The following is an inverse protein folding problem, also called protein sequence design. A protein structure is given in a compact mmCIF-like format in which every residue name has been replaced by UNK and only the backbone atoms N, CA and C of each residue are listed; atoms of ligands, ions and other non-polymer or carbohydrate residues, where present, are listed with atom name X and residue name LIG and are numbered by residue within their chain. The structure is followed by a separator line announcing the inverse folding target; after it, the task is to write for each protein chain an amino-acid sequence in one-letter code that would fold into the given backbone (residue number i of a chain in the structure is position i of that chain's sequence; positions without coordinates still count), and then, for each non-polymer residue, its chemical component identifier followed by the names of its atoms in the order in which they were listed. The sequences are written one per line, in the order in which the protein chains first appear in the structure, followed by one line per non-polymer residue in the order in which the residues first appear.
data_IF_193328360553
#
_entry.id   IF_193328360553
#
_cell.length_a   1.000
_cell.length_b   1.000
_cell.length_c   1.000
_cell.angle_alpha   90.00
_cell.angle_beta   90.00
_cell.angle_gamma   90.00
#
_symmetry.space_group_name_H-M   'P 1'
#
loop_
_entity.id
_entity.type
_entity.pdbx_description
1 polymer ?
#
# COMPACT_ATOMS: atom_id res chain seq x y z
N UNK A 1 -12.64 13.38 9.13
CA UNK A 1 -10.84 13.87 9.09
C UNK A 1 -11.07 15.20 8.40
N UNK A 2 -10.53 16.15 9.01
CA UNK A 2 -9.99 17.68 7.84
C UNK A 2 -8.75 17.48 7.35
N UNK A 3 -8.45 18.21 6.73
CA UNK A 3 -6.91 18.08 5.82
C UNK A 3 -5.76 18.51 6.98
N UNK A 4 -6.28 19.54 7.62
CA UNK A 4 -5.08 19.46 8.67
C UNK A 4 -4.45 18.86 9.31
N UNK A 5 -5.48 17.82 10.18
CA UNK A 5 -5.24 16.47 11.03
C UNK A 5 -4.46 15.43 9.87
N UNK A 6 -5.53 15.57 8.81
CA UNK A 6 -4.55 14.18 7.54
C UNK A 6 -3.11 14.75 7.28
N UNK A 7 -2.77 15.62 7.20
CA UNK A 7 -1.83 16.77 7.12
C UNK A 7 -0.44 16.24 8.19
N UNK A 8 -1.03 16.34 9.65
CA UNK A 8 -0.64 16.26 10.49
C UNK A 8 -0.03 14.75 11.25
N UNK A 9 -1.16 13.64 10.51
CA UNK A 9 -0.61 11.84 10.69
C UNK A 9 -0.08 12.01 9.33
N UNK A 10 0.38 12.66 8.18
CA UNK A 10 1.12 12.08 7.37
C UNK A 10 2.40 12.42 7.42
N UNK A 11 2.34 13.43 7.91
CA UNK A 11 3.88 14.09 8.15
C UNK A 11 4.60 13.05 9.71
N UNK A 12 3.82 12.75 10.63
CA UNK A 12 4.00 11.82 11.32
C UNK A 12 4.44 10.55 10.71
N UNK A 13 3.99 10.10 9.89
CA UNK A 13 4.85 8.91 8.56
C UNK A 13 5.48 9.26 8.55
N UNK A 14 5.63 10.12 7.51
CA UNK A 14 6.63 10.45 6.63
C UNK A 14 8.00 10.59 7.58
N UNK A 15 8.07 11.21 8.46
CA UNK A 15 9.00 11.60 9.54
C UNK A 15 9.37 10.12 10.08
N UNK A 16 8.68 9.75 10.71
CA UNK A 16 8.78 7.81 11.09
C UNK A 16 9.60 7.04 10.22
N UNK A 17 9.42 7.09 9.10
CA UNK A 17 9.97 6.42 7.75
C UNK A 17 11.15 7.01 7.49
N UNK A 18 11.53 8.11 7.76
CA UNK A 18 12.71 8.87 7.18
C UNK A 18 13.97 8.61 8.27
N UNK A 19 13.56 8.47 9.12
CA UNK A 19 14.19 7.91 10.50
C UNK A 19 14.53 6.84 10.76
N UNK A 20 13.67 5.49 10.48
CA UNK A 20 13.40 3.92 10.80
C UNK A 20 13.68 3.17 9.15
N UNK A 21 14.51 3.53 8.16
CA UNK A 21 14.12 3.39 6.89
C UNK A 21 15.12 2.22 6.32
N UNK A 22 16.03 1.99 7.14
CA UNK A 22 17.52 0.99 7.23
C UNK A 22 16.75 -0.43 8.29
N UNK A 23 16.24 -0.06 9.69
CA UNK A 23 15.43 -1.03 10.30
C UNK A 23 14.50 -1.39 10.11
N UNK A 24 13.65 -0.58 9.18
CA UNK A 24 12.44 -1.25 8.50
C UNK A 24 12.83 -2.28 7.69
N UNK A 25 13.48 -2.15 6.53
CA UNK A 25 14.06 -2.96 5.53
C UNK A 25 14.66 -3.95 5.69
N UNK A 26 15.27 -4.00 6.72
CA UNK A 26 16.31 -5.24 7.94
C UNK A 26 14.95 -6.15 7.63
N UNK A 27 13.93 -5.68 8.63
CA UNK A 27 12.89 -6.62 9.25
C UNK A 27 11.85 -6.92 8.25
N UNK A 28 11.85 -6.58 6.61
CA UNK A 28 11.05 -7.29 5.74
C UNK A 28 12.22 -7.64 4.47
N UNK A 29 12.37 -8.86 4.28
CA UNK A 29 13.23 -9.91 3.52
C UNK A 29 12.46 -10.55 3.17
N UNK A 30 11.05 -10.99 3.46
CA UNK A 30 10.71 -11.96 2.92
C UNK A 30 9.32 -11.66 2.74
N UNK A 31 8.88 -12.27 1.31
CA UNK A 31 7.94 -11.77 0.46
C UNK A 31 6.06 -12.39 1.36
N UNK A 32 5.40 -11.83 1.15
CA UNK A 32 4.13 -11.74 2.22
C UNK A 32 3.20 -12.87 1.45
N UNK A 33 2.78 -14.07 2.45
CA UNK A 33 1.99 -15.05 1.86
C UNK A 33 0.65 -14.53 0.66
N UNK A 34 0.01 -13.77 0.75
CA UNK A 34 -1.12 -13.12 0.44
C UNK A 34 -0.23 -12.58 -1.25
N UNK A 35 0.92 -12.34 -1.42
CA UNK A 35 0.84 -12.31 -2.90
C UNK A 35 1.23 -13.38 -3.67
N UNK A 36 1.33 -14.57 -3.20
CA UNK A 36 0.90 -16.01 -3.87
C UNK A 36 -0.40 -16.08 -4.53
N UNK A 37 -0.84 -15.76 -3.89
CA UNK A 37 -2.49 -15.81 -4.35
C UNK A 37 -2.75 -14.66 -5.40
N UNK A 38 -2.26 -13.71 -4.80
CA UNK A 38 -2.02 -12.39 -5.90
C UNK A 38 -1.94 -12.88 -7.45
N UNK A 39 -0.53 -13.35 -7.37
CA UNK A 39 0.34 -13.85 -8.67
C UNK A 39 -0.61 -15.02 -9.29
N UNK A 40 -0.98 -16.16 -8.72
CA UNK A 40 -2.01 -16.96 -9.23
C UNK A 40 -3.40 -16.42 -9.98
N UNK A 41 -4.34 -15.43 -9.63
CA UNK A 41 -5.20 -15.08 -9.43
C UNK A 41 -4.86 -14.22 -10.69
N UNK A 42 -3.76 -13.17 -10.94
CA UNK A 42 -3.48 -12.54 -12.18
C UNK A 42 -2.81 -13.57 -13.21
N UNK A 43 -2.10 -14.40 -13.00
CA UNK A 43 -2.25 -15.60 -14.03
C UNK A 43 -3.22 -15.76 -14.31
N UNK A 44 -3.84 -16.52 -13.61
CA UNK A 44 -5.70 -17.10 -14.15
C UNK A 44 -5.75 -15.77 -15.16
N UNK A 45 -6.21 -14.64 -14.58
CA UNK A 45 -7.10 -13.74 -15.07
C UNK A 45 -6.43 -12.92 -16.40
N UNK A 46 -5.75 -12.94 -16.59
CA UNK A 46 -4.25 -12.54 -17.43
C UNK A 46 -3.25 -13.55 -18.13
N UNK A 47 -4.55 -14.42 -18.84
CA UNK A 47 -3.88 -15.49 -19.05
C UNK A 47 -2.68 -14.76 -20.83
N UNK A 48 -1.65 -15.87 -21.12
CA UNK A 48 -0.87 -16.08 -21.86
C UNK A 48 -1.77 -15.66 -23.60
N UNK A 49 -1.73 -14.58 -23.77
CA UNK A 49 -2.61 -14.32 -25.23
C UNK A 49 -2.37 -12.62 -25.36
N UNK A 50 -1.65 -12.37 -25.40
CA UNK A 50 -1.09 -10.55 -25.32
C UNK A 50 -0.34 -11.60 -26.72
N UNK A 51 0.10 -10.12 -27.91
CA UNK A 51 0.93 -10.35 -28.97
C UNK A 51 2.71 -10.62 -28.20
N UNK A 52 2.61 -11.25 -28.89
CA UNK A 52 4.15 -12.33 -28.58
C UNK A 52 5.16 -11.26 -28.63
N UNK A 53 5.61 -10.70 -27.11
CA UNK A 53 6.78 -9.50 -26.90
C UNK A 53 6.34 -8.29 -25.99
N UNK A 54 5.31 -8.32 -25.63
CA UNK A 54 4.79 -7.42 -24.90
C UNK A 54 5.02 -7.59 -23.18
N UNK A 55 5.24 -6.73 -22.65
CA UNK A 55 5.94 -7.04 -21.32
C UNK A 55 4.74 -6.68 -20.44
N UNK A 56 4.62 -7.11 -19.19
CA UNK A 56 3.54 -6.57 -18.36
C UNK A 56 3.51 -5.95 -17.43
N UNK A 57 3.21 -4.81 -17.35
CA UNK A 57 3.24 -3.59 -16.59
C UNK A 57 2.78 -3.50 -15.34
N UNK A 58 3.32 -3.81 -14.78
CA UNK A 58 2.89 -3.39 -12.80
C UNK A 58 3.47 -2.48 -12.05
N UNK A 59 2.30 -1.60 -11.59
CA UNK A 59 2.58 -0.62 -10.41
C UNK A 59 2.39 -0.60 -8.80
N UNK A 60 3.40 -0.68 -8.03
CA UNK A 60 3.74 -0.79 -6.92
C UNK A 60 3.30 0.58 -6.40
N UNK A 61 2.86 0.73 -5.57
CA UNK A 61 2.18 2.27 -4.97
C UNK A 61 2.86 1.66 -3.47
N UNK A 62 3.56 2.54 -3.02
CA UNK A 62 4.27 2.49 -1.68
C UNK A 62 5.16 1.74 -1.88
N UNK A 63 6.24 1.39 -3.14
CA UNK A 63 6.75 -0.13 -2.45
C UNK A 63 8.18 -0.28 -1.78
N UNK A 64 8.47 0.83 -1.33
CA UNK A 64 9.29 0.76 0.01
C UNK A 64 10.83 0.08 -0.59
N UNK A 65 11.22 -0.88 -0.51
CA UNK A 65 12.26 -1.61 -0.50
C UNK A 65 12.03 -2.43 -1.73
N UNK A 66 11.08 -2.45 -2.42
CA UNK A 66 10.85 -2.90 -3.75
C UNK A 66 10.69 -4.25 -3.65
N UNK A 67 10.64 -5.30 -2.50
CA UNK A 67 10.72 -6.72 -2.52
C UNK A 67 9.61 -7.08 -3.49
N UNK A 68 8.52 -6.75 -3.34
CA UNK A 68 7.85 -7.36 -4.33
C UNK A 68 7.83 -7.32 -5.77
N UNK A 69 9.44 -6.45 -6.26
CA UNK A 69 9.67 -6.41 -7.66
C UNK A 69 10.47 -8.02 -7.63
N UNK A 70 11.14 -8.44 -6.62
CA UNK A 70 11.80 -9.60 -6.72
C UNK A 70 11.29 -10.62 -6.32
N UNK A 71 9.59 -11.01 -5.82
CA UNK A 71 8.91 -11.47 -5.64
C UNK A 71 8.23 -11.81 -7.56
N UNK A 72 7.72 -11.34 -7.84
CA UNK A 72 6.90 -11.08 -9.15
C UNK A 72 7.99 -11.81 -10.35
N UNK A 73 9.41 -11.44 -9.99
CA UNK A 73 9.82 -11.84 -10.89
C UNK A 73 10.06 -13.68 -10.80
N UNK A 74 10.11 -13.34 -9.89
CA UNK A 74 9.91 -15.22 -9.36
C UNK A 74 9.03 -16.05 -9.71
N UNK A 75 7.77 -15.35 -9.29
CA UNK A 75 6.67 -15.48 -9.55
C UNK A 75 5.80 -16.17 -10.79
N UNK A 76 6.15 -14.95 -12.11
CA UNK A 76 6.32 -14.38 -13.34
C UNK A 76 7.68 -15.00 -14.59
N UNK A 77 7.80 -16.11 -14.01
CA UNK A 77 9.12 -16.53 -14.65
C UNK A 77 9.68 -16.43 -16.51
N UNK A 78 8.44 -16.27 -16.70
CA UNK A 78 7.73 -16.49 -18.39
C UNK A 78 7.58 -15.51 -18.88
N UNK A 79 7.41 -14.18 -18.52
CA UNK A 79 7.20 -12.61 -18.74
C UNK A 79 7.92 -11.61 -18.43
N UNK A 80 8.07 -11.11 -19.82
CA UNK A 80 8.74 -9.68 -19.73
C UNK A 80 8.23 -8.87 -18.70
N UNK A 81 8.70 -8.35 -17.34
CA UNK A 81 7.87 -7.03 -16.53
C UNK A 81 8.32 -5.92 -16.64
N UNK A 82 8.19 -4.67 -17.01
CA UNK A 82 8.17 -3.38 -16.59
C UNK A 82 7.78 -2.96 -15.45
N UNK A 83 8.46 -2.75 -14.32
CA UNK A 83 8.08 -2.48 -12.71
C UNK A 83 8.01 -1.39 -12.65
N UNK A 84 6.85 -0.47 -12.24
CA UNK A 84 7.05 1.07 -11.78
C UNK A 84 6.65 0.95 -10.23
N UNK A 85 7.95 0.78 -9.38
CA UNK A 85 7.71 1.28 -7.91
C UNK A 85 7.52 2.60 -7.80
N UNK A 86 6.62 3.27 -6.57
CA UNK A 86 6.49 4.83 -6.27
C UNK A 86 6.31 4.83 -4.63
N UNK A 87 7.38 5.59 -4.29
CA UNK A 87 7.78 5.98 -2.96
C UNK A 87 8.08 7.33 -2.37
N UNK A 88 7.63 7.88 -0.90
CA UNK A 88 7.76 9.03 -0.60
C UNK A 88 9.57 8.95 -0.20
N UNK A 89 9.82 7.66 0.14
CA UNK A 89 11.18 7.52 1.40
C UNK A 89 11.92 7.02 0.18
N UNK A 90 13.03 8.19 0.27
CA UNK A 90 13.81 8.72 -0.91
C UNK A 90 14.95 7.36 -0.08
N UNK A 91 15.00 7.15 0.88
CA UNK A 91 16.23 6.43 2.22
C UNK A 91 15.99 4.80 1.82
N UNK A 92 15.05 4.80 1.27
CA UNK A 92 14.97 3.15 0.92
C UNK A 92 15.87 3.02 -0.12
N UNK A 93 16.84 1.89 -0.12
CA UNK A 93 17.90 2.28 -1.41
C UNK A 93 17.19 1.14 -2.41
N UNK A 94 17.71 2.19 -3.50
CA UNK A 94 17.29 1.05 -4.77
C UNK A 94 17.78 0.00 -4.49
N UNK A 95 17.25 -1.51 -3.98
CA UNK A 95 17.97 -2.24 -4.32
C UNK A 95 18.57 -2.70 -5.17
N UNK A 96 19.95 -2.38 -5.77
CA UNK A 96 20.56 -1.89 -7.06
C UNK A 96 20.14 -3.54 -7.50
N UNK A 97 18.73 -3.26 -8.72
CA UNK A 97 19.01 -4.34 -9.30
C UNK A 97 20.23 -4.86 -9.70
N UNK A 98 20.07 -6.21 -9.42
CA UNK A 98 21.29 -7.35 -10.49
C UNK A 98 20.18 -7.45 -11.54
N UNK A 99 20.67 -6.46 -12.65
CA UNK A 99 20.19 -6.56 -13.81
C UNK A 99 19.68 -7.98 -14.63
N UNK A 100 18.33 -7.74 -14.31
CA UNK A 100 17.43 -9.19 -14.77
C UNK A 100 17.18 -8.91 -16.42
N UNK A 101 17.21 -10.24 -16.73
CA UNK A 101 16.90 -10.34 -18.40
C UNK A 101 15.47 -9.99 -18.33
N UNK A 102 14.22 -10.29 -17.77
CA UNK A 102 13.25 -10.24 -18.00
C UNK A 102 12.75 -9.07 -16.65
N UNK A 103 13.12 -8.06 -16.27
CA UNK A 103 12.53 -7.44 -15.51
C UNK A 103 13.25 -6.12 -15.42
N UNK A 104 12.71 -5.06 -16.22
CA UNK A 104 12.65 -3.80 -16.11
C UNK A 104 12.24 -3.28 -14.69
N UNK A 105 12.94 -2.36 -13.73
CA UNK A 105 12.62 -1.83 -13.04
C UNK A 105 12.71 -0.15 -12.79
N UNK A 106 11.90 0.46 -12.42
CA UNK A 106 11.75 1.87 -13.11
C UNK A 106 11.36 2.83 -11.45
N UNK A 107 11.48 3.70 -10.70
CA UNK A 107 11.95 4.29 -9.07
C UNK A 107 11.01 5.72 -9.46
N UNK A 108 9.59 6.20 -8.82
CA UNK A 108 9.13 7.41 -9.09
C UNK A 108 9.01 7.74 -7.66
N UNK A 109 10.12 8.90 -6.91
CA UNK A 109 10.06 9.47 -5.61
C UNK A 109 8.93 10.34 -5.96
N UNK A 110 8.04 9.69 -5.06
CA UNK A 110 6.77 10.85 -4.83
C UNK A 110 5.82 10.53 -3.87
N UNK A 111 5.21 11.72 -3.30
CA UNK A 111 4.27 11.76 -1.94
C UNK A 111 2.81 11.38 -2.74
N UNK A 112 2.61 10.32 -2.84
CA UNK A 112 1.05 10.30 -3.52
C UNK A 112 -0.26 10.57 -2.00
N UNK A 113 0.31 10.53 -1.03
CA UNK A 113 -0.76 11.16 0.02
C UNK A 113 -0.85 12.85 0.04
N UNK A 114 0.28 13.36 0.32
CA UNK A 114 0.20 14.47 -0.46
C UNK A 114 0.10 15.37 -1.44
N UNK A 115 0.23 14.18 -2.87
CA UNK A 115 -0.16 14.59 -4.01
C UNK A 115 -1.70 14.77 -3.98
N UNK A 116 -3.10 13.43 -3.32
CA UNK A 116 -4.18 13.42 -3.53
C UNK A 116 -4.48 14.42 -2.54
N UNK A 117 -4.15 14.91 -1.26
CA UNK A 117 -5.09 16.06 -0.65
C UNK A 117 -4.64 16.93 -1.43
N UNK A 118 -3.69 17.74 -2.33
CA UNK A 118 -3.23 18.75 -2.71
C UNK A 118 -4.52 18.72 -4.14
N UNK A 119 -4.90 18.13 -4.51
CA UNK A 119 -5.79 17.80 -5.22
C UNK A 119 -4.70 18.25 -7.10
N UNK A 120 -3.42 17.64 -7.18
CA UNK A 120 -2.30 17.83 -7.69
C UNK A 120 -2.10 16.18 -8.38
N UNK A 121 -3.37 16.41 -9.51
CA UNK A 121 -3.60 15.52 -10.62
C UNK A 121 -2.50 15.27 -11.45
N UNK A 122 -1.64 16.43 -12.04
CA UNK A 122 -0.43 16.07 -12.49
C UNK A 122 0.73 15.63 -11.84
N UNK A 123 0.66 15.39 -10.48
CA UNK A 123 1.70 14.49 -10.14
C UNK A 123 1.44 13.31 -10.34
N UNK A 124 0.02 12.42 -10.38
CA UNK A 124 -0.27 10.99 -10.77
C UNK A 124 0.31 11.14 -12.27
N UNK A 125 -0.14 12.19 -12.97
CA UNK A 125 -0.11 11.64 -14.42
C UNK A 125 1.84 11.46 -15.11
N UNK A 126 2.74 11.31 -13.76
CA UNK A 126 3.48 11.08 -13.63
C UNK A 126 4.16 9.58 -13.79
N UNK A 127 3.32 8.85 -13.00
CA UNK A 127 2.77 7.63 -12.79
C UNK A 127 2.42 7.21 -14.36
N UNK A 128 1.31 8.17 -14.54
CA UNK A 128 0.58 7.29 -15.96
C UNK A 128 1.31 7.77 -17.34
N UNK A 129 2.42 8.19 -17.28
CA UNK A 129 3.25 8.35 -18.69
C UNK A 129 4.22 7.07 -18.70
N UNK A 130 4.56 6.29 -17.34
CA UNK A 130 5.25 5.38 -17.47
C UNK A 130 4.24 3.84 -18.04
N UNK A 131 2.45 4.52 -18.14
CA UNK A 131 1.88 3.60 -19.34
C UNK A 131 0.70 3.04 -18.81
N UNK A 132 -0.13 2.67 -19.03
CA UNK A 132 -1.41 1.71 -18.31
C UNK A 132 -1.23 0.70 -17.68
N UNK A 133 -1.33 -0.20 -16.66
CA UNK A 133 -0.70 -1.18 -16.08
C UNK A 133 -1.32 -2.25 -16.14
N UNK A 134 -1.27 -3.40 -16.25
CA UNK A 134 -1.42 -4.47 -16.25
C UNK A 134 -2.54 -4.98 -14.84
N UNK A 135 -1.47 -4.55 -13.94
CA UNK A 135 -1.42 -4.88 -12.26
C UNK A 135 -1.02 -4.02 -11.82
N UNK A 136 -1.92 -3.12 -11.17
CA UNK A 136 -1.64 -2.27 -9.66
C UNK A 136 -1.72 -2.73 -8.56
N UNK A 137 -0.50 -3.16 -7.69
CA UNK A 137 -0.40 -3.03 -6.13
C UNK A 137 -0.51 -1.97 -5.26
N UNK A 138 -0.76 -2.22 -4.44
CA UNK A 138 -0.98 -1.39 -3.15
C UNK A 138 -1.06 -1.84 -1.64
N UNK A 139 0.21 -2.75 -1.22
CA UNK A 139 0.37 -3.48 -0.16
C UNK A 139 1.17 -2.80 0.84
N UNK A 140 0.77 -2.76 2.34
CA UNK A 140 0.99 -2.30 3.37
C UNK A 140 0.95 -0.24 3.53
N UNK A 141 -0.22 0.03 2.59
CA UNK A 141 -0.32 1.34 2.28
C UNK A 141 -1.71 1.69 3.04
N UNK A 142 -2.67 0.95 2.86
CA UNK A 142 -4.01 1.85 3.32
C UNK A 142 -4.22 2.11 4.54
N UNK A 143 -3.48 1.09 5.40
CA UNK A 143 -3.33 1.72 6.66
C UNK A 143 -2.54 2.87 7.44
N UNK A 144 -1.72 3.34 6.49
CA UNK A 144 -1.29 4.57 6.65
C UNK A 144 -1.77 6.38 6.21
N UNK A 145 -3.18 5.70 5.31
CA UNK A 145 -4.29 6.68 4.95
C UNK A 145 -4.60 7.23 5.75
N UNK A 146 -4.82 8.51 6.13
CA UNK A 146 -5.64 8.90 7.02
C UNK A 146 -7.45 9.22 6.60
N UNK A 147 -8.26 8.99 7.19
CA UNK A 147 -9.40 9.21 6.94
C UNK A 147 -9.67 8.56 5.48
N UNK A 148 -11.01 8.25 5.48
CA UNK A 148 -12.11 7.11 4.58
C UNK A 148 -12.28 7.81 3.06
N UNK A 149 -11.96 9.34 3.02
CA UNK A 149 -12.23 10.11 1.77
C UNK A 149 -10.58 9.45 1.31
N UNK A 150 -9.82 10.06 1.94
CA UNK A 150 -8.10 9.85 1.54
C UNK A 150 -8.17 8.66 0.76
N UNK A 151 -8.57 7.56 1.51
CA UNK A 151 -8.18 5.82 1.34
C UNK A 151 -8.87 5.85 -0.29
N UNK A 152 -10.30 6.43 0.01
CA UNK A 152 -10.89 5.90 -1.74
C UNK A 152 -10.41 7.01 -2.49
N UNK A 153 -9.85 7.88 -2.47
CA UNK A 153 -8.87 8.45 -3.57
C UNK A 153 -7.88 7.91 -4.14
N UNK A 154 -7.35 7.46 -3.61
CA UNK A 154 -5.91 6.42 -3.64
C UNK A 154 -6.39 5.11 -3.96
N UNK A 155 -7.77 4.65 -4.05
CA UNK A 155 -8.14 3.38 -4.36
C UNK A 155 -8.67 3.76 -6.06
N UNK A 156 -8.90 5.06 -5.48
CA UNK A 156 -9.51 5.19 -7.19
C UNK A 156 -8.64 5.40 -8.24
N UNK A 157 -7.54 5.99 -7.70
CA UNK A 157 -5.93 6.39 -8.86
C UNK A 157 -5.64 5.21 -9.10
N UNK A 158 -5.42 3.98 -7.96
CA UNK A 158 -5.08 2.97 -8.28
C UNK A 158 -5.17 2.33 -9.62
N UNK A 159 -7.32 2.52 -9.33
CA UNK A 159 -7.75 1.78 -11.00
C UNK A 159 -8.07 2.67 -11.90
N UNK A 160 -7.77 4.09 -11.51
CA UNK A 160 -7.38 4.64 -12.63
C UNK A 160 -5.95 4.68 -13.54
N UNK A 161 -5.21 4.43 -12.94
CA UNK A 161 -3.88 4.05 -13.72
C UNK A 161 -3.99 2.51 -14.01
N UNK A 162 -4.55 1.63 -13.63
CA UNK A 162 -4.46 0.14 -14.51
C UNK A 162 -5.32 0.73 -15.78
N UNK A 163 -5.37 -0.28 -16.77
CA UNK A 163 -5.47 -0.41 -17.86
C UNK A 163 -6.96 -0.81 -18.08
N UNK A 164 -8.00 -0.28 -18.81
CA UNK A 164 -9.33 -1.08 -18.91
C UNK A 164 -9.06 -2.68 -18.74
N UNK A 165 -9.86 -3.58 -18.38
CA UNK A 165 -9.85 -5.49 -17.85
C UNK A 165 -8.03 -5.55 -17.38
N UNK A 166 -7.43 -4.88 -16.85
CA UNK A 166 -6.44 -4.74 -15.84
C UNK A 166 -7.00 -4.95 -14.52
N UNK A 167 -6.17 -5.40 -13.87
CA UNK A 167 -5.98 -5.66 -12.00
C UNK A 167 -5.60 -4.65 -11.04
N UNK A 168 -6.09 -4.50 -10.24
CA UNK A 168 -5.73 -3.85 -9.02
C UNK A 168 -5.88 -5.33 -7.96
N UNK A 169 -4.77 -4.91 -6.81
CA UNK A 169 -4.91 -5.80 -5.95
C UNK A 169 -4.20 -4.87 -4.67
N UNK A 170 -5.25 -4.96 -3.61
CA UNK A 170 -5.09 -3.98 -2.11
C UNK A 170 -4.67 -4.70 -1.49
N UNK A 171 -4.29 -4.66 -0.26
CA UNK A 171 -4.24 -5.21 1.05
C UNK A 171 -4.49 -4.22 2.25
N UNK A 172 -5.81 -4.61 3.11
CA UNK A 172 -5.73 -4.25 4.38
C UNK A 172 -5.77 -4.86 5.76
N UNK A 173 -4.75 -3.66 6.79
CA UNK A 173 -4.04 -4.52 7.61
C UNK A 173 -5.54 -4.37 8.84
N UNK A 174 -5.71 -5.83 9.43
CA UNK A 174 -6.66 -5.88 9.82
C UNK A 174 -5.97 -6.52 11.55
N UNK A 175 -5.07 -5.65 12.25
CA UNK A 175 -4.31 -5.66 13.05
C UNK A 175 -4.42 -5.98 14.38
N UNK A 176 -5.98 -5.56 14.83
CA UNK A 176 -6.14 -5.37 15.91
C UNK A 176 -7.50 -6.80 16.42
N UNK A 177 -6.97 -7.56 14.92
CA UNK A 177 -7.91 -8.95 15.37
C UNK A 177 -6.02 -9.93 16.38
N UNK A 178 -5.00 -9.46 16.15
CA UNK A 178 -4.29 -10.39 16.43
C UNK A 178 -4.25 -9.59 17.84
N UNK A 179 -4.26 -9.94 19.26
CA UNK A 179 -4.11 -9.87 20.69
C UNK A 179 -3.17 -9.17 21.12
N UNK A 180 -1.55 -9.62 20.27
CA UNK A 180 -0.21 -9.11 21.18
C UNK A 180 -0.47 -7.43 20.37
N UNK A 181 -0.99 -7.79 18.64
CA UNK A 181 -0.62 -5.76 18.09
C UNK A 181 -1.55 -4.86 18.71
N UNK A 182 -2.86 -5.43 19.49
CA UNK A 182 -4.22 -4.97 19.82
C UNK A 182 -3.70 -4.28 20.71
N UNK A 183 -2.66 -5.19 21.87
CA UNK A 183 -2.53 -4.76 22.98
C UNK A 183 -1.39 -3.36 22.93
N UNK A 184 -0.57 -3.59 22.14
CA UNK A 184 0.13 -2.68 21.68
C UNK A 184 0.08 -1.32 21.48
N UNK A 185 -1.11 -1.43 20.45
CA UNK A 185 -2.10 -0.62 20.04
C UNK A 185 -2.48 0.30 20.85
N UNK A 186 -3.06 -0.17 21.49
CA UNK A 186 -3.74 0.33 22.89
C UNK A 186 -2.96 1.20 23.85
N UNK A 187 -1.77 0.60 24.33
CA UNK A 187 -0.95 1.16 25.18
C UNK A 187 -0.09 2.06 24.43
N UNK A 188 0.57 1.91 23.30
CA UNK A 188 1.25 3.34 22.58
C UNK A 188 0.36 4.19 22.67
N UNK A 189 -0.78 3.92 21.90
CA UNK A 189 -1.27 5.47 21.64
C UNK A 189 -2.10 5.89 23.26
N UNK A 190 -2.35 5.38 23.87
CA UNK A 190 -2.21 5.63 25.57
C UNK A 190 -1.50 6.32 25.82
N UNK A 191 -0.40 5.66 26.10
CA UNK A 191 0.79 6.56 26.22
C UNK A 191 1.03 7.84 25.71
N UNK A 192 0.98 8.01 24.55
CA UNK A 192 1.22 8.94 23.50
C UNK A 192 0.06 10.23 24.00
N UNK A 193 -0.79 9.61 23.90
CA UNK A 193 -1.68 10.69 24.49
C UNK A 193 -2.13 11.15 25.94
N UNK A 194 -1.31 10.40 26.51
CA UNK A 194 -1.51 11.09 28.29
C UNK A 194 0.27 11.81 28.08
N UNK A 195 1.11 11.73 27.44
CA UNK A 195 2.49 12.29 27.55
C UNK A 195 2.22 13.44 26.29
N UNK A 196 1.53 13.38 25.65
CA UNK A 196 1.63 14.75 24.61
C UNK A 196 2.28 14.76 23.38
N UNK A 197 2.25 13.11 23.23
CA UNK A 197 3.54 13.11 22.17
C UNK A 197 3.51 13.49 20.87
N UNK A 198 2.03 13.73 20.50
CA UNK A 198 1.49 14.34 19.20
C UNK A 198 1.28 15.83 19.15
N UNK A 199 1.56 16.61 17.68
CA UNK A 199 0.77 17.66 17.41
C UNK A 199 -0.66 17.47 18.13
N UNK A 200 -0.73 18.87 18.39
CA UNK A 200 -2.68 19.17 18.78
C UNK A 200 -3.30 18.39 17.59
N UNK A 201 -3.14 18.75 16.35
CA UNK A 201 -4.16 18.24 14.99
C UNK A 201 -3.83 17.07 14.73
N UNK A 202 -2.75 16.38 15.33
CA UNK A 202 -2.72 15.16 15.11
C UNK A 202 -3.30 14.73 16.03
N UNK A 203 -3.17 14.14 16.86
CA UNK A 203 -4.16 13.74 18.25
C UNK A 203 -5.50 13.93 18.10
N UNK A 204 -5.99 15.32 17.77
CA UNK A 204 -7.52 15.60 17.77
C UNK A 204 -8.04 14.95 16.35
N UNK A 205 -7.46 14.71 15.08
CA UNK A 205 -7.70 14.24 13.78
C UNK A 205 -8.35 12.32 14.05
N UNK A 206 -7.58 11.78 15.54
CA UNK A 206 -8.14 10.47 15.13
C UNK A 206 -9.01 10.10 15.23
N UNK A 207 -9.83 8.83 14.65
CA UNK A 207 -11.09 8.30 14.62
C UNK A 207 -10.61 7.14 14.79
N UNK A 208 -12.20 6.19 14.96
CA UNK A 208 -12.45 5.03 15.43
C UNK A 208 -11.39 4.10 14.20
N UNK A 209 -10.66 3.02 14.66
CA UNK A 209 -10.27 2.22 14.04
C UNK A 209 -8.54 2.96 14.27
N UNK A 210 -7.97 4.06 14.20
CA UNK A 210 -6.90 4.35 14.21
C UNK A 210 -5.89 4.57 15.74
N UNK A 211 -4.52 4.46 15.31
CA UNK A 211 -4.09 3.71 16.77
C UNK A 211 -2.43 4.12 16.29
N UNK A 212 -1.92 4.42 17.32
CA UNK A 212 -0.38 4.59 17.14
C UNK A 212 0.53 3.18 17.34
N UNK A 213 1.40 3.26 16.73
CA UNK A 213 1.91 2.49 16.75
C UNK A 213 3.55 2.34 17.06
N UNK A 214 4.56 2.31 18.05
CA UNK A 214 5.99 2.27 18.01
C UNK A 214 6.92 1.41 17.34
N UNK A 215 7.78 1.86 17.23
CA UNK A 215 8.78 0.98 16.78
C UNK A 215 10.04 0.45 17.27
N UNK A 216 10.25 -0.93 17.28
CA UNK A 216 11.12 -2.15 18.11
C UNK A 216 10.76 -1.20 19.66
N UNK A 217 11.62 -0.55 20.99
CA UNK A 217 11.48 -0.12 22.06
C UNK A 217 11.61 1.26 22.22
N UNK A 218 11.48 1.65 21.15
CA UNK A 218 11.16 2.81 21.15
C UNK A 218 9.60 3.04 20.82
N UNK A 219 9.08 3.96 22.77
CA UNK A 219 8.39 4.31 22.32
C UNK A 219 7.87 5.63 21.89
N UNK A 220 8.45 6.42 21.86
CA UNK A 220 8.83 7.45 20.91
C UNK A 220 8.67 7.83 19.26
N UNK A 221 9.00 6.72 18.90
CA UNK A 221 9.14 6.52 17.74
C UNK A 221 7.83 6.17 16.72
N UNK A 222 6.89 6.87 16.83
CA UNK A 222 5.59 7.06 16.59
C UNK A 222 5.04 6.84 14.78
N UNK A 223 4.07 5.80 14.49
CA UNK A 223 3.31 5.81 13.29
C UNK A 223 2.34 5.75 13.53
N UNK A 224 1.35 6.38 12.95
CA UNK A 224 -0.23 6.31 12.65
C UNK A 224 -0.43 5.02 11.67
N UNK A 225 -1.09 4.30 12.39
CA UNK A 225 -2.51 3.19 11.46
C UNK A 225 -3.35 3.29 11.74
N UNK A 226 -4.17 2.67 10.68
CA UNK A 226 -5.82 2.39 10.80
C UNK A 226 -5.87 0.63 10.74
N UNK A 227 -6.52 -0.15 11.54
CA UNK A 227 -7.21 -1.07 11.65
C UNK A 227 -7.96 -1.29 11.01
N UNK A 228 -8.81 -1.22 9.82
CA UNK A 228 -9.43 -1.99 8.77
C UNK A 228 -10.48 -2.78 9.59
N UNK A 229 -11.80 -3.09 9.49
CA UNK A 229 -12.57 -3.74 9.68
C UNK A 229 -13.42 -4.52 8.05
N UNK A 230 -13.98 -5.32 8.23
CA UNK A 230 -14.44 -6.05 6.43
C UNK A 230 -15.33 -5.37 6.18
N UNK A 231 -16.30 -4.55 7.65
CA UNK A 231 -17.42 -3.59 6.85
C UNK A 231 -16.90 -2.34 6.36
N UNK A 232 -15.56 -1.71 6.94
CA UNK A 232 -14.62 -0.64 5.86
C UNK A 232 -14.46 -1.09 4.76
N UNK A 233 -13.75 -1.91 4.74
CA UNK A 233 -13.43 -2.64 3.15
C UNK A 233 -14.63 -2.91 2.43
N UNK A 234 -15.52 -3.11 3.09
CA UNK A 234 -16.99 -2.83 1.91
C UNK A 234 -17.87 -1.51 1.65
N UNK A 235 -17.78 -0.56 2.51
CA UNK A 235 -17.78 0.48 1.84
C UNK A 235 -17.04 1.33 1.20
N UNK A 236 -15.47 0.71 1.25
CA UNK A 236 -14.39 1.79 0.17
C UNK A 236 -15.08 0.84 -0.69
N UNK A 237 -15.31 -0.21 -1.15
CA UNK A 237 -15.35 -0.72 -2.57
C UNK A 237 -17.31 -0.50 -2.93
N UNK A 238 -17.89 -0.48 -1.84
CA UNK A 238 -19.60 0.58 -2.51
C UNK A 238 -19.51 1.71 -2.64
N UNK A 239 -18.58 2.52 -2.25
CA UNK A 239 -18.54 4.03 -2.64
C UNK A 239 -17.50 4.45 -4.19
N UNK A 240 -17.06 3.27 -4.54
CA UNK A 240 -16.77 3.34 -6.35
C UNK A 240 -17.90 3.55 -6.86
N UNK A 241 -17.28 4.29 -8.19
CA UNK A 241 -18.69 4.42 -9.15
C UNK A 241 -18.97 3.62 -9.77
N UNK A 242 -19.97 3.13 -10.23
CA UNK A 242 -20.77 2.16 -11.15
C UNK A 242 -20.36 1.82 -12.28
N UNK A 243 -19.64 0.90 -12.46
CA UNK A 243 -18.59 0.30 -13.78
C UNK A 243 -17.40 0.74 -13.67
N UNK A 244 -16.93 1.00 -12.59
CA UNK A 244 -15.50 1.88 -12.65
C UNK A 244 -14.59 0.62 -12.41
N UNK A 245 -15.05 -0.63 -11.61
CA UNK A 245 -14.44 -1.57 -11.09
C UNK A 245 -15.18 -2.69 -10.39
N UNK A 246 -14.88 -4.14 -10.70
CA UNK A 246 -15.49 -5.19 -10.51
C UNK A 246 -14.62 -5.93 -8.97
N UNK A 247 -15.18 -6.29 -8.12
CA UNK A 247 -14.64 -7.52 -7.24
C UNK A 247 -14.29 -8.54 -7.63
N UNK A 248 -13.58 -9.16 -8.28
CA UNK A 248 -13.29 -10.83 -8.81
C UNK A 248 -12.53 -11.75 -7.43
N UNK A 249 -11.85 -11.59 -6.38
CA UNK A 249 -11.69 -12.02 -5.03
C UNK A 249 -11.46 -11.66 -4.38
N UNK A 250 -11.67 -12.19 -2.57
CA UNK A 250 -11.30 -11.61 -2.12
C UNK A 250 -10.40 -12.75 -0.84
N UNK A 251 -9.65 -12.06 -0.33
CA UNK A 251 -9.06 -13.74 0.95
C UNK A 251 -8.41 -13.03 1.70
N UNK A 252 -7.96 -13.73 3.02
CA UNK A 252 -7.10 -13.45 4.33
C UNK A 252 -5.90 -14.14 4.10
N UNK A 253 -4.53 -13.02 4.47
CA UNK A 253 -3.56 -13.99 4.30
C UNK A 253 -2.66 -12.90 5.41
N UNK A 254 -0.89 -13.59 5.39
CA UNK A 254 -0.12 -13.28 6.42
C UNK A 254 -0.63 -13.33 8.28
N UNK A 255 0.51 -13.23 8.49
CA UNK A 255 0.67 -13.30 9.95
C UNK A 255 0.84 -14.78 10.46
N UNK A 256 0.53 -14.76 11.84
CA UNK A 256 0.68 -16.43 11.90
C UNK A 256 -0.24 -17.24 11.43
N UNK A 257 -1.65 -16.62 12.24
CA UNK A 257 -2.96 -16.80 11.31
C UNK A 257 -3.91 -16.78 10.22
N UNK A 258 -2.46 -16.46 9.25
CA UNK A 258 -2.88 -16.75 7.65
C UNK A 258 -3.84 -15.00 7.73
N UNK A 259 -4.74 -14.74 8.73
CA UNK A 259 -5.79 -13.48 9.01
C UNK A 259 -5.21 -12.14 9.01
N UNK A 260 -3.98 -11.88 8.99
CA UNK A 260 -3.22 -10.76 9.52
C UNK A 260 -3.71 -9.39 8.65
N UNK A 261 -4.08 -9.71 7.25
CA UNK A 261 -4.03 -8.76 6.37
C UNK A 261 -5.37 -9.20 5.39
N UNK A 262 -6.62 -8.06 5.22
CA UNK A 262 -7.31 -8.54 4.08
C UNK A 262 -6.86 -8.12 2.59
N UNK A 263 -7.00 -9.18 1.46
CA UNK A 263 -6.17 -8.81 0.34
C UNK A 263 -7.69 -8.60 -0.68
N UNK A 264 -8.37 -7.65 -1.54
CA UNK A 264 -8.89 -7.15 -2.48
C UNK A 264 -8.42 -7.39 -3.97
N UNK A 265 -8.67 -8.17 -4.64
CA UNK A 265 -8.29 -7.96 -5.80
C UNK A 265 -9.67 -6.96 -7.01
N UNK A 266 -9.96 -6.27 -7.64
CA UNK A 266 -10.36 -5.25 -8.74
C UNK A 266 -9.87 -6.08 -10.10
N UNK A 267 -11.23 -5.81 -10.75
CA UNK A 267 -10.91 -5.58 -12.49
C UNK A 267 -11.47 -4.22 -12.70
N UNK A 268 -10.52 -3.47 -13.72
CA UNK A 268 -11.05 -2.18 -13.71
C UNK A 268 -12.04 -2.82 -15.17
N UNK A 269 -13.30 -1.84 -15.16
CA UNK A 269 -14.12 -1.76 -16.49
C UNK A 269 -13.50 -1.31 -18.07
#
# INVERSE_FOLDING_TARGET
MDDRGARALIELNNTFYRENASSFSETRSAPWQGWQEVARTFCRECPEGRAAGDPVRILDMACGNQRLASFLESALPHRDIVYCGVDSCDAFPATASQASRHMRRDYIQLDALQAALDGAQQRLERIAAHGNYDLSCCFGFMHHIPGFTLRLRILRSLIELTKPGGLIAVSYWQFMRDPRLARKARETTALAMRERLLPQEAACALEDGDWLLGWQDSPRSLRYCHSFTDSEVDALISELPAGLAAEICRFSADGKTGDLNRYIMLRRA
#
